data_IF_290690176544
#
_entry.id   IF_290690176544
#
_cell.length_a   1.000
_cell.length_b   1.000
_cell.length_c   1.000
_cell.angle_alpha   90.00
_cell.angle_beta   90.00
_cell.angle_gamma   90.00
#
_symmetry.space_group_name_H-M   'P 1'
#
loop_
_entity.id
_entity.type
_entity.pdbx_description
1 polymer ?
#
# COMPACT_ATOMS: atom_id res chain seq x y z
N UNK A 1 -13.18 -20.46 -10.22
CA UNK A 1 -13.66 -19.06 -9.74
C UNK A 1 -12.38 -17.91 -10.50
N UNK A 2 -12.11 -17.72 -11.00
CA UNK A 2 -11.02 -17.09 -11.75
C UNK A 2 -10.71 -15.83 -11.77
N UNK A 3 -12.29 -14.74 -11.88
CA UNK A 3 -12.20 -13.44 -11.92
C UNK A 3 -11.77 -12.39 -10.56
N UNK A 4 -11.53 -13.41 -9.64
CA UNK A 4 -11.47 -12.38 -8.33
C UNK A 4 -9.29 -12.30 -8.29
N UNK A 5 -8.79 -13.14 -8.63
CA UNK A 5 -7.41 -13.03 -8.35
C UNK A 5 -6.92 -11.63 -9.52
N UNK A 6 -7.25 -11.73 -10.80
CA UNK A 6 -6.95 -10.61 -12.03
C UNK A 6 -7.16 -9.20 -11.35
N UNK A 7 -8.68 -9.17 -11.12
CA UNK A 7 -9.43 -7.82 -10.27
C UNK A 7 -9.10 -7.72 -9.16
N UNK A 8 -7.97 -8.04 -8.30
CA UNK A 8 -7.24 -7.54 -7.23
C UNK A 8 -5.90 -7.01 -7.72
N UNK A 9 -5.15 -7.91 -8.54
CA UNK A 9 -4.23 -7.64 -9.23
C UNK A 9 -4.37 -6.14 -10.05
N UNK A 10 -5.60 -5.85 -11.07
CA UNK A 10 -5.73 -4.67 -11.08
C UNK A 10 -6.07 -3.39 -10.10
N UNK A 11 -6.44 -3.82 -9.30
CA UNK A 11 -7.11 -3.07 -8.30
C UNK A 11 -5.63 -2.04 -7.32
N UNK A 12 -4.91 -2.87 -7.29
CA UNK A 12 -3.60 -2.84 -6.32
C UNK A 12 -2.72 -1.88 -7.64
N UNK A 13 -2.68 -2.37 -8.97
CA UNK A 13 -2.12 -1.81 -9.85
C UNK A 13 -2.43 0.42 -9.63
N UNK A 14 -4.31 -0.09 -10.16
CA UNK A 14 -4.70 1.07 -10.12
C UNK A 14 -4.83 2.13 -8.93
N UNK A 15 -4.34 1.41 -7.86
CA UNK A 15 -3.77 2.14 -6.72
C UNK A 15 -2.70 2.78 -6.30
N UNK A 16 -1.57 1.74 -7.11
CA UNK A 16 -0.07 2.14 -7.06
C UNK A 16 0.25 3.41 -8.18
N UNK A 17 -0.31 3.83 -9.18
CA UNK A 17 -0.52 4.98 -10.01
C UNK A 17 -0.82 6.01 -9.42
N UNK A 18 -1.34 6.14 -8.27
CA UNK A 18 -2.19 7.57 -7.79
C UNK A 18 -1.52 7.64 -6.00
N UNK A 19 -0.11 6.82 -6.34
CA UNK A 19 0.49 7.33 -5.01
C UNK A 19 1.53 8.06 -5.48
N UNK A 20 1.93 9.59 -4.64
CA UNK A 20 2.83 10.30 -5.05
C UNK A 20 4.23 9.93 -4.13
N UNK A 21 5.07 9.20 -4.45
CA UNK A 21 6.07 8.85 -3.55
C UNK A 21 7.27 9.92 -3.40
N UNK A 22 7.15 10.78 -4.58
CA UNK A 22 7.98 11.81 -4.28
C UNK A 22 7.73 12.91 -3.29
N UNK A 23 6.39 13.34 -3.56
CA UNK A 23 5.89 14.38 -2.77
C UNK A 23 5.84 13.50 -0.75
N UNK A 24 5.64 12.34 -0.98
CA UNK A 24 6.05 11.73 0.49
C UNK A 24 7.18 12.29 1.12
N UNK A 25 8.39 11.66 0.12
CA UNK A 25 10.00 11.42 0.52
C UNK A 25 9.98 13.17 0.86
N UNK A 26 9.22 14.11 0.44
CA UNK A 26 9.97 15.50 0.79
C UNK A 26 9.41 16.00 1.91
N UNK A 27 8.26 15.36 2.82
CA UNK A 27 8.20 16.09 3.71
C UNK A 27 8.46 15.00 4.97
N UNK A 28 9.47 14.21 4.98
CA UNK A 28 10.07 13.56 5.95
C UNK A 28 11.40 14.07 6.45
N UNK A 29 11.11 14.42 7.59
CA UNK A 29 12.43 15.58 7.78
C UNK A 29 13.36 14.46 8.80
N UNK A 30 13.48 13.13 9.59
CA UNK A 30 14.11 12.43 9.53
C UNK A 30 14.96 11.41 8.70
N UNK A 31 16.24 11.01 9.38
CA UNK A 31 17.02 10.27 8.46
C UNK A 31 16.62 8.52 8.39
N UNK A 32 15.96 8.48 9.64
CA UNK A 32 15.37 7.01 10.01
C UNK A 32 13.86 7.05 8.65
N UNK A 33 13.22 7.66 9.24
CA UNK A 33 11.79 7.75 8.48
C UNK A 33 12.23 7.72 6.67
N UNK A 34 13.48 8.61 6.11
CA UNK A 34 13.26 8.03 4.71
C UNK A 34 14.28 7.30 4.73
N UNK A 35 14.67 6.28 5.36
CA UNK A 35 15.51 4.98 5.07
C UNK A 35 14.39 4.07 5.46
N UNK A 36 13.75 4.12 6.33
CA UNK A 36 12.16 3.44 6.19
C UNK A 36 11.14 3.36 5.28
N UNK A 37 10.71 4.41 5.06
CA UNK A 37 10.15 5.57 3.62
C UNK A 37 10.60 4.51 2.37
N UNK A 38 11.78 4.34 1.88
CA UNK A 38 12.58 3.89 0.90
C UNK A 38 12.42 2.40 0.51
N UNK A 39 12.68 1.96 2.27
CA UNK A 39 12.67 0.34 2.14
C UNK A 39 10.77 0.02 2.11
N UNK A 40 9.98 0.86 2.61
CA UNK A 40 8.43 0.30 1.86
C UNK A 40 8.20 0.82 0.31
N UNK A 41 9.23 1.54 0.07
CA UNK A 41 8.41 1.91 -1.53
C UNK A 41 8.76 0.41 -2.29
N UNK A 42 10.40 0.16 -1.80
CA UNK A 42 10.77 -0.76 -2.46
C UNK A 42 10.08 -2.09 -2.28
N UNK A 43 9.41 -2.52 -1.23
CA UNK A 43 8.52 -3.38 -0.77
C UNK A 43 7.46 -3.77 -1.43
N UNK A 44 6.40 -2.69 -2.03
CA UNK A 44 5.78 -2.12 -2.58
C UNK A 44 5.73 -2.40 -3.91
N UNK A 45 6.87 -2.14 -4.74
CA UNK A 45 7.34 -2.24 -6.05
C UNK A 45 7.57 -3.49 -6.01
N UNK A 46 8.57 -4.11 -5.29
CA UNK A 46 8.46 -5.77 -5.29
C UNK A 46 7.11 -6.57 -5.41
N UNK A 47 6.03 -6.29 -4.72
CA UNK A 47 4.84 -7.11 -4.24
C UNK A 47 3.89 -6.46 -5.82
N UNK A 48 3.86 -5.44 -5.97
CA UNK A 48 3.02 -4.96 -7.24
C UNK A 48 3.86 -5.76 -8.65
N UNK A 49 4.73 -5.54 -8.61
CA UNK A 49 6.00 -6.49 -9.89
C UNK A 49 5.14 -8.04 -9.61
N UNK A 50 5.76 -8.39 -8.84
CA UNK A 50 5.22 -10.20 -8.68
C UNK A 50 3.71 -10.28 -8.94
N UNK A 51 2.70 -9.87 -8.34
CA UNK A 51 1.42 -9.74 -8.85
C UNK A 51 0.91 -9.82 -10.13
N UNK A 52 2.11 -8.02 -11.09
CA UNK A 52 1.76 -8.30 -12.34
C UNK A 52 1.88 -9.79 -13.71
N UNK A 53 3.21 -10.04 -12.66
CA UNK A 53 4.19 -10.58 -13.73
C UNK A 53 3.48 -12.28 -13.81
N UNK A 54 3.76 -13.08 -12.20
CA UNK A 54 3.49 -14.04 -12.03
C UNK A 54 2.44 -14.89 -11.60
N UNK A 55 1.41 -13.82 -10.93
CA UNK A 55 0.41 -14.38 -10.02
C UNK A 55 -1.04 -13.75 -11.37
N UNK A 56 -1.10 -12.68 -12.43
CA UNK A 56 -2.12 -12.13 -12.96
C UNK A 56 -2.06 -13.41 -13.92
N UNK A 57 -1.11 -14.41 -14.25
CA UNK A 57 -1.49 -15.62 -15.39
C UNK A 57 -2.44 -16.50 -15.26
N UNK A 58 -3.19 -16.79 -15.48
CA UNK A 58 -4.40 -18.17 -15.27
C UNK A 58 -3.10 -19.07 -15.84
N UNK A 59 -3.00 -20.40 -14.56
CA UNK A 59 -2.69 -21.20 -15.23
C UNK A 59 -3.00 -22.12 -16.45
N UNK A 60 -2.34 -22.85 -16.95
CA UNK A 60 -2.20 -23.51 -18.45
C UNK A 60 -3.55 -24.28 -18.45
N UNK A 61 -4.39 -24.62 -18.87
CA UNK A 61 -5.41 -25.29 -18.74
C UNK A 61 -5.13 -26.31 -19.13
N UNK A 62 -5.15 -27.57 -18.03
CA UNK A 62 -5.12 -28.98 -18.40
C UNK A 62 -5.31 -30.20 -19.33
N UNK A 63 -4.38 -30.20 -20.16
CA UNK A 63 -5.26 -31.07 -21.45
C UNK A 63 -5.30 -32.64 -21.27
N UNK A 64 -6.34 -32.80 -20.83
CA UNK A 64 -7.16 -33.97 -20.02
C UNK A 64 -7.01 -34.79 -21.61
N UNK A 65 -7.26 -34.86 -22.31
CA UNK A 65 -7.58 -35.45 -23.92
C UNK A 65 -6.66 -36.00 -24.19
N UNK A 66 -5.61 -35.30 -24.38
CA UNK A 66 -3.83 -35.81 -24.42
C UNK A 66 -3.39 -37.00 -23.68
N UNK A 67 -3.49 -36.54 -22.12
CA UNK A 67 -3.28 -37.46 -21.73
C UNK A 67 -3.77 -39.25 -21.03
N UNK A 68 -5.33 -38.70 -21.28
CA UNK A 68 -6.68 -40.13 -21.77
C UNK A 68 -5.79 -40.86 -22.82
N UNK A 69 -4.91 -40.41 -24.17
CA UNK A 69 -4.80 -41.44 -24.99
C UNK A 69 -3.41 -42.32 -24.91
N UNK A 70 -2.58 -41.74 -23.44
CA UNK A 70 -1.69 -42.07 -23.12
C UNK A 70 -1.18 -43.26 -21.95
N UNK A 71 -2.05 -42.59 -21.45
CA UNK A 71 -2.07 -43.60 -19.81
C UNK A 71 -3.37 -44.09 -19.36
N UNK A 72 -4.35 -43.75 -20.31
CA UNK A 72 -5.67 -44.60 -20.29
C UNK A 72 -6.58 -43.50 -19.18
N UNK A 73 -8.23 -43.71 -19.67
CA UNK A 73 -9.31 -43.16 -18.82
C UNK A 73 -9.04 -43.03 -17.85
N UNK A 74 -9.26 -44.06 -17.12
CA UNK A 74 -9.25 -44.67 -15.66
C UNK A 74 -8.88 -43.99 -14.39
N UNK A 75 -7.46 -43.80 -14.87
CA UNK A 75 -6.56 -42.69 -14.03
C UNK A 75 -6.75 -40.97 -14.30
N UNK A 76 -6.67 -41.16 -15.44
CA UNK A 76 -7.07 -39.23 -16.00
C UNK A 76 -8.14 -38.62 -15.32
N UNK A 77 -9.22 -39.53 -15.59
CA UNK A 77 -10.44 -39.01 -14.61
C UNK A 77 -10.82 -39.14 -13.30
N UNK A 78 -9.92 -39.71 -12.96
CA UNK A 78 -10.00 -39.98 -11.12
C UNK A 78 -8.72 -38.45 -10.82
N UNK A 79 -7.79 -38.27 -11.84
CA UNK A 79 -6.82 -37.37 -11.22
C UNK A 79 -7.85 -35.75 -11.74
N UNK A 80 -8.56 -35.76 -12.80
CA UNK A 80 -9.48 -34.91 -12.74
C UNK A 80 -10.55 -34.11 -11.54
N UNK A 81 -11.18 -35.44 -11.30
CA UNK A 81 -12.08 -35.52 -10.21
C UNK A 81 -11.49 -34.90 -8.76
N UNK A 82 -10.52 -35.68 -8.48
CA UNK A 82 -9.29 -34.77 -7.70
C UNK A 82 -8.97 -33.55 -8.14
N UNK A 83 -8.68 -33.08 -8.98
CA UNK A 83 -8.21 -31.33 -9.19
C UNK A 83 -9.37 -30.82 -9.09
N UNK A 84 -10.03 -31.04 -9.65
CA UNK A 84 -11.62 -30.02 -10.18
C UNK A 84 -12.17 -29.73 -8.67
N UNK A 85 -12.31 -30.93 -7.68
CA UNK A 85 -13.03 -30.83 -6.29
C UNK A 85 -11.57 -29.82 -4.93
N UNK A 86 -10.17 -29.70 -5.38
CA UNK A 86 -9.75 -29.20 -5.03
C UNK A 86 -10.00 -27.99 -4.58
N UNK A 87 -10.07 -27.32 -3.12
CA UNK A 87 -10.63 -25.74 -2.80
C UNK A 87 -9.29 -25.35 -2.52
N UNK A 88 -8.96 -23.93 -3.39
CA UNK A 88 -7.69 -23.56 -3.07
C UNK A 88 -8.24 -22.42 -1.68
N UNK A 89 -7.13 -22.81 -0.87
CA UNK A 89 -7.49 -21.22 0.89
C UNK A 89 -7.58 -19.86 0.12
N UNK A 90 -8.62 -19.56 0.51
CA UNK A 90 -8.53 -17.70 -0.02
C UNK A 90 -7.46 -17.14 0.96
N UNK A 91 -6.66 -16.24 1.34
CA UNK A 91 -5.72 -15.51 1.86
C UNK A 91 -6.40 -14.72 2.81
N UNK A 92 -7.03 -14.75 3.87
CA UNK A 92 -7.23 -13.75 4.69
C UNK A 92 -6.41 -12.83 5.79
N UNK A 93 -7.27 -11.66 5.35
CA UNK A 93 -6.47 -10.45 5.69
C UNK A 93 -6.25 -10.19 7.43
N UNK A 94 -5.86 -10.16 8.09
CA UNK A 94 -5.49 -10.15 9.09
C UNK A 94 -4.85 -8.86 9.74
N UNK A 95 -4.42 -7.99 8.33
CA UNK A 95 -3.04 -7.07 9.11
C UNK A 95 -3.60 -5.78 9.08
N UNK A 96 -4.61 -5.91 7.66
CA UNK A 96 -5.67 -4.42 7.92
C UNK A 96 -6.24 -3.70 8.75
N UNK A 97 -7.27 -4.91 9.70
CA UNK A 97 -7.59 -4.09 11.26
C UNK A 97 -6.76 -3.95 11.98
N UNK A 98 -5.48 -4.47 12.04
CA UNK A 98 -4.66 -4.15 13.18
C UNK A 98 -4.20 -2.82 12.83
N UNK A 99 -4.31 -2.28 12.10
CA UNK A 99 -2.95 -1.33 11.74
C UNK A 99 -4.38 0.17 11.65
N UNK A 100 -5.38 -0.17 11.25
CA UNK A 100 -6.58 0.59 10.83
C UNK A 100 -6.48 1.60 12.48
N UNK A 101 -6.85 0.87 13.85
CA UNK A 101 -6.59 1.58 14.99
C UNK A 101 -5.56 2.86 15.19
N UNK A 102 -4.27 2.16 14.64
CA UNK A 102 -2.89 3.20 15.00
C UNK A 102 -3.20 4.09 13.84
N UNK A 103 -3.73 3.94 12.57
CA UNK A 103 -3.83 5.21 11.91
C UNK A 103 -4.65 6.33 12.00
N UNK A 104 -5.64 5.80 12.59
CA UNK A 104 -7.08 6.51 13.35
C UNK A 104 -6.55 7.31 14.41
N UNK A 105 -5.50 6.69 15.59
CA UNK A 105 -4.81 7.28 16.04
C UNK A 105 -3.79 9.00 15.82
N UNK A 106 -3.39 8.67 14.81
CA UNK A 106 -2.31 9.20 14.04
C UNK A 106 -2.47 10.60 13.37
N UNK A 107 -4.25 10.21 12.86
CA UNK A 107 -5.39 11.47 12.52
C UNK A 107 -5.47 12.25 13.36
N UNK A 108 -5.64 11.72 15.09
CA UNK A 108 -6.23 12.43 16.07
C UNK A 108 -4.94 13.62 16.30
N UNK A 109 -3.48 13.00 16.31
CA UNK A 109 -2.16 13.55 16.77
C UNK A 109 -2.04 14.51 15.90
N UNK A 110 -2.16 14.42 14.18
CA UNK A 110 -2.20 15.44 13.87
C UNK A 110 -2.96 16.65 13.61
N UNK A 111 -4.48 15.73 13.95
CA UNK A 111 -5.05 17.79 14.26
C UNK A 111 -4.51 19.03 15.51
N UNK A 112 -4.22 17.91 16.78
CA UNK A 112 -3.45 18.73 17.14
C UNK A 112 -2.54 18.71 17.73
N UNK A 113 -1.86 18.49 16.64
CA UNK A 113 -0.28 18.79 16.66
C UNK A 113 -0.67 20.52 15.21
N UNK A 114 -1.54 20.34 14.38
CA UNK A 114 -2.14 21.50 13.36
C UNK A 114 -2.19 22.36 14.33
N UNK A 115 -3.10 22.24 15.23
CA UNK A 115 -4.21 23.39 16.38
C UNK A 115 -2.71 23.89 17.11
N UNK A 116 -2.14 23.11 17.46
CA UNK A 116 -0.53 23.47 18.34
C UNK A 116 0.60 24.56 17.53
N UNK A 117 0.24 23.98 16.27
CA UNK A 117 1.54 24.98 15.23
C UNK A 117 0.54 25.86 14.78
N UNK A 118 -0.73 26.23 14.89
CA UNK A 118 -1.84 27.38 14.53
C UNK A 118 -1.40 28.23 15.54
N UNK A 119 -1.33 28.01 16.65
CA UNK A 119 -1.60 29.08 18.30
C UNK A 119 0.24 29.78 18.49
N UNK A 120 0.85 28.55 18.06
CA UNK A 120 2.67 29.18 18.43
C UNK A 120 2.91 29.97 17.09
N UNK A 121 1.95 29.80 16.11
CA UNK A 121 2.55 31.08 14.97
C UNK A 121 1.76 32.67 14.50
N UNK A 122 0.91 32.29 15.39
CA UNK A 122 -0.35 33.28 15.89
C UNK A 122 0.99 34.37 17.17
N UNK A 123 1.53 33.41 17.88
CA UNK A 123 2.28 34.03 18.90
C UNK A 123 3.64 34.92 18.52
N UNK A 124 4.05 34.10 17.33
CA UNK A 124 5.06 34.71 16.73
C UNK A 124 4.78 35.90 15.85
N UNK A 125 3.55 36.13 15.28
CA UNK A 125 3.26 36.72 14.14
C UNK A 125 3.17 37.93 14.92
N UNK A 126 2.44 37.68 16.34
CA UNK A 126 2.41 39.00 17.40
C UNK A 126 3.80 39.61 17.62
N UNK A 127 4.82 38.80 17.88
CA UNK A 127 6.44 39.30 18.44
C UNK A 127 6.67 39.73 17.69
N UNK A 128 6.82 39.90 16.24
CA UNK A 128 7.42 39.76 14.67
C UNK A 128 6.61 41.44 14.84
N UNK A 129 5.36 42.00 15.21
CA UNK A 129 4.85 43.12 14.85
C UNK A 129 5.51 43.96 16.15
N UNK A 130 5.57 43.42 17.38
CA UNK A 130 6.06 44.45 18.43
C UNK A 130 7.52 44.27 18.25
N UNK A 131 8.46 43.69 17.75
CA UNK A 131 9.60 43.71 17.36
C UNK A 131 9.94 44.67 16.41
N UNK A 132 8.75 45.19 15.02
CA UNK A 132 8.96 45.88 14.41
C UNK A 132 8.76 47.20 14.67
N UNK A 133 8.14 47.12 15.12
CA UNK A 133 7.09 48.49 16.29
C UNK A 133 8.55 49.24 17.49
N UNK A 134 8.66 48.31 17.67
CA UNK A 134 10.02 48.89 18.33
C UNK A 134 11.56 49.27 17.84
N UNK A 135 12.14 48.65 16.86
CA UNK A 135 12.59 48.53 15.47
C UNK A 135 12.94 49.85 14.65
N UNK A 136 11.38 50.57 14.56
CA UNK A 136 11.09 52.06 14.21
C UNK A 136 10.82 52.97 14.91
N UNK A 137 10.98 52.76 16.57
CA UNK A 137 10.87 53.73 17.42
C UNK A 137 11.88 54.09 17.63
N UNK A 138 13.24 53.72 17.83
CA UNK A 138 14.58 54.06 17.69
C UNK A 138 15.26 54.44 16.80
N UNK A 139 15.59 55.79 17.28
CA UNK A 139 16.60 56.48 16.00
C UNK A 139 17.96 56.29 15.77
N UNK A 140 18.17 56.10 14.56
CA UNK A 140 19.26 56.25 14.27
C UNK A 140 20.94 57.24 14.66
#
# INVERSE_FOLDING_TARGET
MSGAGKKVADVAFKASRTIDWEGMAKVLVTDEARREFSNLRRAFDEVNTQLQTKFSQEPEPIDWDFYRKGIGSGIVDMYKEAYDSVEIPKYVDNVTPEYKPKFDALLVELKEAEQKSLKESERLEKEIIDVQEISVSIPQ
#
